data_IF_968747331999
#
_entry.id   IF_968747331999
#
_cell.length_a   1.000
_cell.length_b   1.000
_cell.length_c   1.000
_cell.angle_alpha   90.00
_cell.angle_beta   90.00
_cell.angle_gamma   90.00
#
_symmetry.space_group_name_H-M   'P 1'
#
loop_
_entity.id
_entity.type
_entity.pdbx_description
1 polymer ?
#
# COMPACT_ATOMS: atom_id res chain seq x y z
N UNK A 1 -8.90 38.01 6.50
CA UNK A 1 -6.97 37.75 5.65
C UNK A 1 -6.27 37.39 6.33
N UNK A 2 -6.32 37.91 7.31
CA UNK A 2 -4.49 36.81 8.08
C UNK A 2 -4.98 35.38 7.81
N UNK A 3 -6.14 34.63 7.38
CA UNK A 3 -6.30 33.03 7.76
C UNK A 3 -5.61 32.92 6.61
N UNK A 4 -5.51 33.95 5.33
CA UNK A 4 -4.38 33.38 4.34
C UNK A 4 -3.38 33.49 4.35
N UNK A 5 -2.51 33.84 4.99
CA UNK A 5 -1.19 33.61 5.45
C UNK A 5 -1.02 32.13 6.05
N UNK A 6 -1.69 30.89 5.61
CA UNK A 6 -1.28 29.91 6.15
C UNK A 6 -1.14 29.11 4.27
N UNK A 7 -1.99 29.68 3.34
CA UNK A 7 -1.52 29.39 1.77
C UNK A 7 0.16 29.91 1.75
N UNK A 8 0.68 30.94 2.25
CA UNK A 8 1.99 31.91 2.49
C UNK A 8 3.37 30.86 2.72
N UNK A 9 2.64 30.04 3.94
CA UNK A 9 3.46 29.00 4.34
C UNK A 9 3.40 27.99 3.47
N UNK A 10 2.56 27.00 3.01
CA UNK A 10 2.16 26.04 1.74
C UNK A 10 3.40 26.52 0.71
N UNK A 11 2.98 27.26 0.32
CA UNK A 11 3.84 28.10 -0.76
C UNK A 11 5.60 28.40 -0.49
N UNK A 12 5.49 28.72 0.69
CA UNK A 12 7.34 28.99 1.16
C UNK A 12 7.92 27.66 1.57
N UNK A 13 7.23 26.70 2.19
CA UNK A 13 7.40 25.30 2.40
C UNK A 13 7.98 24.17 1.33
N UNK A 14 6.90 24.70 0.38
CA UNK A 14 7.14 23.71 -0.77
C UNK A 14 8.06 24.57 -1.88
N UNK A 15 8.47 25.93 -1.75
CA UNK A 15 9.49 26.22 -2.72
C UNK A 15 10.74 25.76 -2.19
N UNK A 16 10.81 25.77 -0.26
CA UNK A 16 12.10 25.14 0.59
C UNK A 16 12.41 23.97 0.01
N UNK A 17 11.69 23.43 -0.44
CA UNK A 17 11.45 21.36 -0.41
C UNK A 17 11.78 20.82 0.76
N UNK A 18 10.76 21.21 1.33
CA UNK A 18 10.37 20.70 3.02
C UNK A 18 9.18 19.88 2.78
N UNK A 19 9.59 18.89 3.57
CA UNK A 19 8.44 17.48 3.67
C UNK A 19 7.50 18.13 3.93
N UNK A 20 6.35 17.44 2.64
CA UNK A 20 4.96 18.31 2.75
C UNK A 20 4.47 18.40 3.51
N UNK A 21 4.52 17.13 4.20
CA UNK A 21 3.70 16.90 5.63
C UNK A 21 3.80 17.90 6.75
N UNK A 22 4.66 18.41 7.08
CA UNK A 22 5.08 19.09 7.97
C UNK A 22 4.76 20.70 7.87
N UNK A 23 4.95 20.60 6.22
CA UNK A 23 4.53 22.44 5.37
C UNK A 23 2.40 22.48 5.93
N UNK A 24 2.06 21.09 5.57
CA UNK A 24 1.04 21.26 5.62
C UNK A 24 0.50 21.48 7.01
N UNK A 25 0.70 20.53 8.23
CA UNK A 25 0.51 20.93 9.26
C UNK A 25 1.25 22.09 10.08
N UNK A 26 2.13 22.61 9.55
CA UNK A 26 2.14 24.13 10.17
C UNK A 26 1.00 25.11 9.34
N UNK A 27 0.85 24.65 8.51
CA UNK A 27 0.23 25.94 7.61
C UNK A 27 -1.47 25.66 8.27
N UNK A 28 -2.00 24.60 8.30
CA UNK A 28 -3.29 24.18 9.47
C UNK A 28 -3.19 25.18 11.00
N UNK A 29 -1.97 25.08 11.33
CA UNK A 29 -2.04 25.65 13.28
C UNK A 29 -1.73 26.76 12.42
N UNK A 30 -0.96 27.41 11.73
CA UNK A 30 -0.96 28.89 11.22
C UNK A 30 -2.31 29.29 10.83
N UNK A 31 -2.95 28.44 9.88
CA UNK A 31 -4.62 29.02 9.69
C UNK A 31 -5.59 29.11 10.62
N UNK A 32 -5.08 28.01 11.87
CA UNK A 32 -6.49 28.17 12.78
C UNK A 32 -6.20 29.44 14.17
N UNK A 33 -4.68 29.41 13.85
CA UNK A 33 -4.58 30.36 15.46
C UNK A 33 -4.71 31.94 14.68
N UNK A 34 -4.88 32.38 13.33
CA UNK A 34 -4.82 33.24 12.68
C UNK A 34 -6.44 33.77 12.77
N UNK A 35 -7.18 32.64 12.46
CA UNK A 35 -8.65 32.47 12.31
C UNK A 35 -9.26 33.08 13.74
N UNK A 36 -8.52 32.32 15.12
CA UNK A 36 -9.14 32.75 16.26
C UNK A 36 -8.38 33.95 16.50
N UNK A 37 -7.24 34.83 16.61
CA UNK A 37 -6.94 35.90 16.24
C UNK A 37 -7.98 37.23 15.72
N UNK A 38 -8.31 36.73 14.31
CA UNK A 38 -9.12 37.65 13.50
C UNK A 38 -10.52 37.70 14.53
N UNK A 39 -10.96 36.65 15.05
CA UNK A 39 -12.59 36.97 15.92
C UNK A 39 -12.03 37.91 17.00
N UNK A 40 -10.86 37.82 17.76
CA UNK A 40 -11.03 38.48 19.02
C UNK A 40 -10.98 37.21 20.24
N UNK A 41 -10.88 35.96 19.63
CA UNK A 41 -11.03 35.00 20.50
C UNK A 41 -9.81 35.16 21.77
N UNK A 42 -10.86 35.25 22.95
CA UNK A 42 -9.50 35.29 24.25
C UNK A 42 -8.43 34.03 24.23
N UNK A 43 -6.99 34.34 25.19
CA UNK A 43 -6.19 32.81 25.08
C UNK A 43 -6.83 31.56 25.41
N UNK A 44 -8.24 31.85 26.66
CA UNK A 44 -8.83 30.66 27.22
C UNK A 44 -9.25 30.05 25.64
N UNK A 45 -10.10 30.74 24.99
CA UNK A 45 -10.80 30.13 23.85
C UNK A 45 -9.88 29.89 22.69
N UNK A 46 -8.52 30.05 22.66
CA UNK A 46 -7.73 29.38 21.86
C UNK A 46 -7.14 28.27 22.89
N UNK A 47 -7.56 27.91 24.02
CA UNK A 47 -6.68 26.49 24.04
C UNK A 47 -8.24 25.97 24.04
N UNK A 48 -9.25 26.29 24.06
CA UNK A 48 -10.58 25.16 23.66
C UNK A 48 -10.79 24.61 22.24
N UNK A 49 -10.45 26.38 21.99
CA UNK A 49 -10.38 25.65 19.75
C UNK A 49 -9.13 24.43 20.12
N UNK A 50 -8.25 25.01 20.89
CA UNK A 50 -7.07 23.26 20.74
C UNK A 50 -7.53 22.23 21.06
N UNK A 51 -8.21 22.22 21.93
CA UNK A 51 -8.45 20.99 22.48
C UNK A 51 -9.48 20.14 21.97
N UNK A 52 -10.37 21.25 20.93
CA UNK A 52 -11.71 20.90 20.19
C UNK A 52 -11.17 20.26 18.61
N UNK A 53 -9.98 20.80 18.26
CA UNK A 53 -9.12 20.61 17.05
C UNK A 53 -8.51 19.13 17.80
N UNK A 54 -8.07 18.68 18.62
CA UNK A 54 -7.32 17.41 19.06
C UNK A 54 -8.12 16.77 18.90
N UNK A 55 -9.94 16.95 19.74
CA UNK A 55 -10.95 15.54 19.89
C UNK A 55 -10.66 15.58 18.36
N UNK A 56 -11.24 16.35 16.83
CA UNK A 56 -11.88 16.04 16.15
C UNK A 56 -10.79 15.45 15.18
N UNK A 57 -9.31 15.65 15.70
CA UNK A 57 -8.47 14.66 15.13
C UNK A 57 -8.33 12.90 15.58
N UNK A 58 -8.37 12.98 17.39
CA UNK A 58 -9.18 11.84 17.69
C UNK A 58 -10.43 11.04 17.13
N UNK A 59 -11.09 11.91 16.98
CA UNK A 59 -12.55 11.61 16.12
C UNK A 59 -12.28 10.81 14.57
N UNK A 60 -11.43 11.54 14.06
CA UNK A 60 -11.25 11.09 12.79
C UNK A 60 -9.53 9.86 12.37
N UNK A 61 -9.07 9.99 13.73
CA UNK A 61 -8.14 8.26 13.87
C UNK A 61 -9.47 7.40 14.24
N UNK A 62 -10.60 7.13 14.89
CA UNK A 62 -10.95 6.64 15.20
C UNK A 62 -11.78 6.39 14.01
N UNK A 63 -12.08 7.03 13.08
CA UNK A 63 -13.25 6.89 12.15
C UNK A 63 -12.28 6.14 11.08
N UNK A 64 -11.44 6.50 10.79
CA UNK A 64 -10.52 6.29 9.96
C UNK A 64 -9.40 4.75 10.51
N UNK A 65 -10.01 4.44 11.78
CA UNK A 65 -9.22 3.30 12.20
C UNK A 65 -8.80 1.92 11.09
N UNK A 66 -9.85 1.46 10.60
CA UNK A 66 -9.73 0.53 9.42
C UNK A 66 -8.33 0.63 8.47
N UNK A 67 -7.94 1.78 8.37
CA UNK A 67 -6.74 2.07 7.98
C UNK A 67 -5.65 1.06 8.23
N UNK A 68 -5.23 1.37 9.66
CA UNK A 68 -4.53 0.16 10.34
C UNK A 68 -4.44 -1.00 10.19
N UNK A 69 -5.57 -1.90 9.67
CA UNK A 69 -5.86 -3.27 9.20
C UNK A 69 -4.80 -3.05 8.28
N UNK A 70 -4.65 -2.81 7.30
CA UNK A 70 -3.55 -3.22 6.49
C UNK A 70 -2.05 -3.65 6.85
N UNK A 71 -1.71 -2.72 8.23
CA UNK A 71 -0.44 -2.50 8.70
C UNK A 71 -0.36 -4.19 9.35
N UNK A 72 -1.17 -4.66 9.92
CA UNK A 72 -1.32 -6.19 10.07
C UNK A 72 -1.10 -7.32 8.96
N UNK A 73 -1.59 -7.44 8.00
CA UNK A 73 -0.87 -8.07 6.95
C UNK A 73 0.81 -8.19 6.80
N UNK A 74 1.47 -7.34 7.31
CA UNK A 74 2.82 -7.48 7.84
C UNK A 74 3.16 -8.63 8.90
N UNK A 75 3.13 -8.52 9.92
CA UNK A 75 3.46 -9.56 10.92
C UNK A 75 2.33 -11.03 10.22
N UNK A 76 1.18 -11.03 9.85
CA UNK A 76 0.89 -12.27 9.27
C UNK A 76 1.17 -12.31 8.47
N UNK A 77 2.05 -12.47 7.45
CA UNK A 77 3.01 -12.15 6.21
C UNK A 77 4.04 -13.25 7.18
N UNK A 78 4.49 -12.19 8.01
CA UNK A 78 5.88 -12.97 8.08
C UNK A 78 5.55 -14.43 9.30
N UNK A 79 4.50 -14.36 9.75
CA UNK A 79 4.22 -15.36 10.25
C UNK A 79 4.21 -16.93 9.76
N UNK A 80 3.52 -16.25 8.47
CA UNK A 80 2.95 -17.30 7.15
C UNK A 80 4.56 -17.77 6.97
N UNK A 81 5.24 -16.72 6.53
CA UNK A 81 6.62 -17.34 6.19
C UNK A 81 7.42 -17.82 7.29
N UNK A 82 7.41 -17.28 8.29
CA UNK A 82 7.94 -18.31 9.14
C UNK A 82 7.88 -20.20 9.70
N UNK A 83 6.12 -20.07 9.28
CA UNK A 83 5.37 -21.32 9.82
C UNK A 83 5.46 -21.81 8.36
N UNK A 84 6.44 -22.07 7.07
CA UNK A 84 7.25 -22.23 5.76
C UNK A 84 6.20 -22.46 5.10
N UNK A 85 5.30 -21.48 4.84
CA UNK A 85 4.78 -21.31 3.37
C UNK A 85 5.36 -20.97 2.58
N UNK A 86 6.44 -20.33 2.29
CA UNK A 86 7.24 -20.67 0.78
C UNK A 86 7.61 -21.99 0.20
N UNK A 87 8.35 -22.66 1.17
CA UNK A 87 8.48 -24.02 1.24
C UNK A 87 7.16 -24.86 0.74
N UNK A 88 6.42 -24.66 1.44
CA UNK A 88 5.05 -25.68 0.59
C UNK A 88 4.31 -25.20 -0.31
N UNK A 89 4.52 -23.83 -0.49
CA UNK A 89 4.28 -23.42 -1.79
C UNK A 89 4.70 -23.90 -3.07
N UNK A 90 6.16 -24.49 -2.58
CA UNK A 90 7.12 -24.88 -3.82
C UNK A 90 7.23 -26.04 -3.96
N UNK A 91 6.75 -26.64 -2.74
CA UNK A 91 6.38 -28.33 -2.76
C UNK A 91 4.97 -28.75 -3.84
N UNK A 92 4.00 -27.45 -3.21
CA UNK A 92 2.77 -27.96 -4.19
C UNK A 92 3.02 -28.21 -5.45
N UNK A 93 4.00 -26.67 -6.10
CA UNK A 93 3.98 -26.82 -7.15
C UNK A 93 4.59 -27.58 -7.96
N UNK A 94 5.89 -28.07 -7.52
CA UNK A 94 6.54 -29.39 -8.17
C UNK A 94 5.79 -30.54 -8.49
N UNK A 95 4.63 -30.53 -7.77
CA UNK A 95 3.94 -32.27 -7.98
C UNK A 95 2.99 -31.89 -9.29
N UNK A 96 3.00 -30.95 -9.80
CA UNK A 96 2.16 -30.44 -10.81
C UNK A 96 2.73 -30.44 -12.46
N UNK A 97 3.01 -31.51 -12.66
CA UNK A 97 3.68 -32.00 -13.99
C UNK A 97 3.63 -30.96 -15.17
N UNK A 98 2.34 -30.12 -15.68
CA UNK A 98 2.33 -29.16 -16.58
C UNK A 98 2.43 -27.37 -15.92
N UNK A 99 3.08 -27.61 -14.96
CA UNK A 99 3.31 -26.30 -14.24
C UNK A 99 4.42 -25.46 -14.96
N UNK A 100 4.52 -24.89 -16.05
CA UNK A 100 5.69 -23.94 -16.04
C UNK A 100 5.93 -22.74 -15.09
N UNK A 101 7.03 -22.00 -14.62
CA UNK A 101 6.69 -20.52 -14.35
C UNK A 101 5.92 -19.71 -15.60
N UNK A 102 5.74 -19.74 -16.65
CA UNK A 102 4.76 -19.05 -17.12
C UNK A 102 3.46 -19.55 -17.45
N UNK A 103 3.27 -20.53 -17.35
CA UNK A 103 1.58 -20.96 -17.09
C UNK A 103 1.29 -20.54 -16.22
N UNK A 104 2.01 -20.39 -14.64
CA UNK A 104 1.48 -20.32 -13.69
C UNK A 104 1.16 -18.97 -13.25
N UNK A 105 2.16 -17.68 -13.75
CA UNK A 105 2.04 -16.30 -14.24
C UNK A 105 0.94 -15.95 -14.79
N UNK A 106 0.61 -16.60 -16.35
CA UNK A 106 -0.53 -16.42 -17.02
C UNK A 106 -1.80 -16.74 -15.93
N UNK A 107 -2.37 -17.88 -15.60
CA UNK A 107 -2.74 -18.31 -14.28
C UNK A 107 -3.39 -16.96 -13.35
N UNK A 108 -2.14 -17.04 -12.90
CA UNK A 108 -2.05 -15.66 -11.67
C UNK A 108 -2.59 -14.20 -12.24
N UNK A 109 -2.36 -13.61 -13.89
CA UNK A 109 -2.56 -12.69 -14.26
C UNK A 109 -4.31 -12.63 -14.29
N UNK A 110 -4.77 -13.96 -15.22
CA UNK A 110 -6.03 -13.88 -15.40
C UNK A 110 -6.89 -14.06 -14.17
N UNK A 111 -6.53 -14.77 -12.89
CA UNK A 111 -7.52 -14.68 -11.64
C UNK A 111 -7.08 -12.84 -10.68
N UNK A 112 -5.96 -12.44 -10.94
CA UNK A 112 -5.54 -11.24 -10.72
C UNK A 112 -6.62 -10.10 -11.01
N UNK A 113 -6.61 -9.97 -12.61
CA UNK A 113 -6.87 -9.17 -13.49
C UNK A 113 -8.95 -8.91 -12.91
N UNK A 114 -8.93 -10.76 -13.43
CA UNK A 114 -10.40 -10.90 -13.48
C UNK A 114 -10.89 -10.46 -11.92
N UNK A 115 -10.37 -10.50 -11.18
CA UNK A 115 -10.88 -10.06 -9.30
C UNK A 115 -11.03 -8.83 -9.35
N UNK A 116 -10.19 -7.76 -9.72
CA UNK A 116 -9.56 -6.86 -10.19
C UNK A 116 -11.19 -5.88 -11.12
N UNK A 117 -11.41 -6.33 -11.63
CA UNK A 117 -12.37 -6.34 -12.71
C UNK A 117 -13.91 -6.23 -11.84
N UNK A 118 -13.98 -7.01 -11.08
CA UNK A 118 -15.17 -7.29 -10.36
C UNK A 118 -15.03 -6.19 -8.67
N UNK A 119 -13.97 -5.55 -9.01
CA UNK A 119 -13.76 -4.48 -7.82
C UNK A 119 -13.13 -5.23 -6.13
N UNK A 120 -12.35 -6.49 -6.50
CA UNK A 120 -11.87 -6.87 -5.53
C UNK A 120 -10.11 -6.45 -5.73
N UNK A 121 -9.96 -5.25 -5.90
CA UNK A 121 -8.55 -4.90 -6.13
C UNK A 121 -7.59 -4.74 -4.53
N UNK A 122 -8.03 -4.88 -3.70
CA UNK A 122 -7.51 -5.60 -2.35
C UNK A 122 -6.82 -6.91 -2.07
N UNK A 123 -7.62 -7.69 -3.19
CA UNK A 123 -7.39 -9.46 -3.48
C UNK A 123 -6.04 -9.23 -4.18
N UNK A 124 -4.98 -9.21 -3.82
CA UNK A 124 -3.60 -9.71 -4.42
C UNK A 124 -2.81 -8.64 -3.68
N UNK A 125 -1.55 -8.10 -4.15
CA UNK A 125 -0.92 -7.03 -3.91
C UNK A 125 0.98 -7.76 -3.53
N UNK A 126 1.79 -7.04 -3.56
CA UNK A 126 3.61 -7.15 -3.70
C UNK A 126 3.66 -8.02 -2.01
N UNK A 127 2.86 -7.48 -1.10
CA UNK A 127 3.67 -8.31 -0.05
C UNK A 127 2.40 -9.19 0.42
N UNK A 128 1.65 -9.48 0.20
CA UNK A 128 0.37 -10.54 0.31
C UNK A 128 0.93 -11.53 -0.89
N UNK A 129 0.75 -11.60 -1.78
CA UNK A 129 0.92 -12.69 -2.65
C UNK A 129 1.70 -12.85 -3.65
N UNK A 130 2.55 -11.62 -3.99
CA UNK A 130 3.65 -11.90 -4.65
C UNK A 130 4.62 -12.60 -3.87
N UNK A 131 5.20 -11.73 -2.93
CA UNK A 131 6.69 -12.41 -2.15
C UNK A 131 6.19 -13.69 -1.15
N UNK A 132 5.46 -13.71 -0.37
CA UNK A 132 5.67 -15.15 0.03
C UNK A 132 4.72 -16.38 -0.73
N UNK A 133 3.99 -16.17 -2.36
CA UNK A 133 3.05 -17.36 -2.76
C UNK A 133 3.81 -17.13 -3.91
N UNK A 134 3.44 -16.25 -4.70
CA UNK A 134 3.71 -16.30 -6.15
C UNK A 134 5.22 -16.49 -6.65
N UNK A 135 5.91 -15.64 -5.94
CA UNK A 135 7.39 -15.76 -6.61
C UNK A 135 8.08 -17.07 -6.31
N UNK A 136 7.92 -17.72 -5.10
CA UNK A 136 8.71 -18.96 -4.88
C UNK A 136 8.08 -20.14 -5.29
N UNK A 137 6.49 -19.82 -5.74
CA UNK A 137 5.94 -20.86 -6.48
C UNK A 137 6.63 -20.78 -8.39
N UNK A 138 6.88 -19.45 -8.45
CA UNK A 138 7.25 -19.28 -9.70
C UNK A 138 8.65 -20.27 -10.14
N UNK A 139 9.45 -19.66 -9.25
CA UNK A 139 10.88 -20.12 -8.83
C UNK A 139 10.62 -21.78 -8.95
N UNK A 140 10.19 -22.51 -7.87
CA UNK A 140 9.53 -23.66 -7.98
C UNK A 140 9.27 -24.90 -9.12
N UNK A 141 8.36 -23.97 -10.36
CA UNK A 141 8.34 -24.56 -11.49
C UNK A 141 9.15 -24.73 -12.43
N UNK A 142 10.08 -23.06 -12.08
CA UNK A 142 11.43 -23.21 -13.18
C UNK A 142 12.48 -24.13 -12.75
N UNK A 143 12.50 -24.48 -11.17
CA UNK A 143 13.67 -25.18 -11.19
C UNK A 143 13.05 -26.81 -11.36
N UNK A 144 11.68 -27.09 -11.31
CA UNK A 144 11.22 -28.67 -11.69
C UNK A 144 11.60 -28.87 -13.12
N UNK A 145 11.54 -27.89 -13.70
CA UNK A 145 11.83 -28.11 -15.23
C UNK A 145 13.47 -27.53 -15.86
N UNK A 146 14.33 -27.08 -14.74
CA UNK A 146 15.57 -26.44 -15.37
C UNK A 146 16.80 -27.28 -14.05
N UNK A 147 16.09 -27.34 -13.28
CA UNK A 147 17.11 -27.64 -11.75
C UNK A 147 17.45 -26.68 -11.46
N UNK A 148 18.99 -26.60 -10.72
CA UNK A 148 18.90 -25.43 -9.89
C UNK A 148 19.50 -24.24 -10.74
N UNK A 149 18.60 -23.27 -10.27
CA UNK A 149 18.36 -21.95 -11.54
C UNK A 149 19.80 -20.94 -10.55
N UNK A 150 20.46 -19.80 -11.56
CA UNK A 150 21.49 -18.92 -11.53
C UNK A 150 20.39 -17.64 -11.10
N UNK A 151 21.15 -17.18 -10.00
CA UNK A 151 20.15 -15.58 -8.62
C UNK A 151 19.41 -15.45 -10.18
N UNK A 152 20.40 -14.93 -11.23
CA UNK A 152 19.81 -13.53 -12.47
C UNK A 152 18.36 -13.75 -12.59
N UNK A 153 18.56 -15.44 -13.26
CA UNK A 153 17.59 -16.17 -13.07
C UNK A 153 15.91 -15.56 -12.55
N UNK A 154 16.38 -16.26 -11.05
CA UNK A 154 15.70 -16.17 -10.02
C UNK A 154 15.10 -14.73 -9.68
N UNK A 155 16.20 -13.63 -9.83
CA UNK A 155 15.46 -12.31 -9.35
C UNK A 155 14.80 -12.00 -11.24
N UNK A 156 14.61 -11.96 -12.28
CA UNK A 156 14.24 -12.04 -13.36
C UNK A 156 12.54 -12.88 -12.87
N UNK A 157 12.58 -14.11 -12.44
CA UNK A 157 11.61 -14.67 -11.70
C UNK A 157 10.29 -13.96 -11.02
N UNK A 158 11.00 -13.42 -10.37
CA UNK A 158 10.71 -12.37 -8.95
C UNK A 158 10.27 -10.90 -9.85
N UNK A 159 11.01 -10.91 -10.36
CA UNK A 159 10.64 -9.00 -11.77
C UNK A 159 8.97 -9.65 -12.17
N UNK A 160 9.58 -10.77 -12.74
CA UNK A 160 8.00 -11.21 -13.78
C UNK A 160 6.73 -11.37 -12.87
N UNK A 161 6.86 -11.67 -11.74
CA UNK A 161 5.93 -11.81 -10.74
C UNK A 161 5.32 -10.55 -9.97
N UNK A 162 6.46 -9.64 -9.72
CA UNK A 162 5.57 -8.48 -9.36
C UNK A 162 5.25 -7.62 -10.85
N UNK A 163 5.42 -7.72 -11.63
CA UNK A 163 5.35 -6.90 -12.89
C UNK A 163 3.68 -7.79 -13.36
N UNK A 164 4.00 -9.00 -13.01
CA UNK A 164 2.08 -9.66 -13.35
C UNK A 164 1.15 -9.63 -12.33
N UNK A 165 1.37 -9.00 -11.06
CA UNK A 165 0.71 -8.65 -10.04
C UNK A 165 0.21 -7.20 -10.39
N UNK A 166 1.07 -6.16 -11.18
CA UNK A 166 0.83 -4.77 -10.91
C UNK A 166 0.06 -4.45 -12.42
N UNK A 167 0.35 -5.47 -13.97
CA UNK A 167 -0.39 -5.29 -14.80
C UNK A 167 -1.61 -5.88 -14.56
N UNK A 168 -2.01 -7.08 -13.75
CA UNK A 168 -3.01 -7.76 -13.67
C UNK A 168 -4.26 -6.73 -12.65
N UNK A 169 -3.44 -6.01 -11.94
CA UNK A 169 -4.45 -5.04 -11.27
C UNK A 169 -4.95 -4.03 -12.18
N UNK A 170 -3.94 -3.18 -12.40
CA UNK A 170 -4.01 -2.29 -13.31
C UNK A 170 -5.12 -1.94 -14.56
N UNK A 171 -4.70 -3.14 -14.93
CA UNK A 171 -5.94 -3.31 -16.08
C UNK A 171 -7.37 -3.86 -15.87
N UNK A 172 -7.01 -4.92 -14.91
CA UNK A 172 -8.06 -4.98 -13.80
C UNK A 172 -8.69 -3.92 -13.74
N UNK A 173 -8.89 -2.94 -12.99
CA UNK A 173 -9.45 -1.86 -12.41
C UNK A 173 -10.08 -0.65 -13.42
N UNK A 174 -9.51 -0.84 -14.66
CA UNK A 174 -9.75 0.40 -15.55
C UNK A 174 -10.80 -0.64 -16.40
N UNK A 175 -11.33 -1.76 -16.12
CA UNK A 175 -12.55 -2.19 -16.97
C UNK A 175 -14.28 -2.01 -16.17
N UNK A 176 -13.92 -1.06 -15.01
CA UNK A 176 -14.98 -0.75 -14.62
C UNK A 176 -16.82 -0.28 -15.30
N UNK A 177 -17.82 -1.23 -14.69
CA UNK A 177 -18.77 -0.85 -15.38
C UNK A 177 -19.29 -0.38 -14.33
N UNK A 178 -19.32 1.42 -14.93
CA UNK A 178 -20.10 2.62 -14.12
C UNK A 178 -21.66 2.22 -13.78
#
# INVERSE_FOLDING_TARGET
MLVLLGIAVVVAGFVARINPLLVILVAAIVTGVLAAVGSGVDARGLLDAGVATLSRFGDAFNDNRYFHITWLILPVIGVLERAGLQERARQMISNVRAATAGRLLLVYLFVRQGTSALGLTSLGGHPQMVRPLVAPMAEGAAEADHGPLPDKVRFRIRGMSAATDNIGLFFGEDIFIA
#
